data_IF_176776997518
#
_entry.id   IF_176776997518
#
_cell.length_a   1.000
_cell.length_b   1.000
_cell.length_c   1.000
_cell.angle_alpha   90.00
_cell.angle_beta   90.00
_cell.angle_gamma   90.00
#
_symmetry.space_group_name_H-M   'P 1'
#
loop_
_entity.id
_entity.type
_entity.pdbx_description
1 polymer ?
#
# COMPACT_ATOMS: atom_id res chain seq x y z
N UNK A 1 -9.25 3.44 -8.12
CA UNK A 1 -8.78 4.03 -9.54
C UNK A 1 -9.69 4.89 -9.94
N UNK A 2 -9.13 5.79 -10.55
CA UNK A 2 -9.84 6.88 -11.09
C UNK A 2 -10.81 6.97 -11.92
N UNK A 3 -12.01 7.02 -12.36
CA UNK A 3 -12.77 6.47 -13.66
C UNK A 3 -12.26 6.96 -14.76
N UNK A 4 -12.08 6.46 -16.15
CA UNK A 4 -11.83 6.75 -17.07
C UNK A 4 -12.29 7.91 -17.69
N UNK A 5 -13.59 8.27 -17.65
CA UNK A 5 -14.47 9.40 -17.69
C UNK A 5 -13.64 10.62 -17.04
N UNK A 6 -13.36 10.12 -16.35
CA UNK A 6 -12.56 11.70 -15.03
C UNK A 6 -11.54 12.22 -16.40
N UNK A 7 -10.47 11.68 -17.31
CA UNK A 7 -9.85 12.09 -18.51
C UNK A 7 -10.50 12.39 -19.84
N UNK A 8 -11.70 12.52 -20.03
CA UNK A 8 -12.50 12.47 -21.13
C UNK A 8 -13.51 13.62 -20.87
N UNK A 9 -13.40 14.29 -22.30
CA UNK A 9 -14.37 15.56 -22.70
C UNK A 9 -16.36 14.54 -23.15
N UNK A 10 -16.45 15.37 -23.19
CA UNK A 10 -18.41 14.70 -23.97
C UNK A 10 -18.02 13.77 -24.94
N UNK A 11 -17.23 14.36 -25.79
CA UNK A 11 -16.91 13.82 -27.07
C UNK A 11 -15.86 12.63 -26.98
N UNK A 12 -15.43 11.71 -26.16
CA UNK A 12 -14.38 11.20 -25.59
C UNK A 12 -12.99 11.06 -25.51
N UNK A 13 -12.57 12.69 -25.95
CA UNK A 13 -11.19 13.15 -26.40
C UNK A 13 -10.56 13.27 -24.94
N UNK A 14 -9.22 13.24 -24.84
CA UNK A 14 -8.51 13.57 -23.63
C UNK A 14 -8.79 15.22 -23.09
N UNK A 15 -9.28 15.21 -21.95
CA UNK A 15 -9.10 16.58 -21.74
C UNK A 15 -7.70 17.41 -21.93
N UNK A 16 -7.91 18.96 -21.72
CA UNK A 16 -6.67 19.81 -21.70
C UNK A 16 -6.34 19.38 -20.11
N UNK A 17 -5.08 19.84 -19.67
CA UNK A 17 -4.52 19.93 -18.74
C UNK A 17 -4.59 20.50 -17.53
N UNK A 18 -5.54 22.10 -18.03
CA UNK A 18 -6.23 22.90 -17.05
C UNK A 18 -7.85 22.12 -16.36
N UNK A 19 -8.14 21.64 -17.50
CA UNK A 19 -9.59 21.27 -17.10
C UNK A 19 -9.58 20.04 -16.31
N UNK A 20 -8.60 19.37 -16.41
CA UNK A 20 -8.24 17.83 -15.66
C UNK A 20 -8.00 18.76 -13.84
N UNK A 21 -6.71 19.74 -13.85
CA UNK A 21 -6.38 20.23 -12.94
C UNK A 21 -7.60 20.50 -11.93
N UNK A 22 -8.63 21.69 -12.67
CA UNK A 22 -10.04 21.72 -12.49
C UNK A 22 -10.75 20.89 -11.91
N UNK A 23 -11.23 19.24 -12.49
CA UNK A 23 -11.75 18.17 -12.32
C UNK A 23 -10.81 17.60 -10.72
N UNK A 24 -9.60 18.09 -10.68
CA UNK A 24 -9.34 17.42 -9.72
C UNK A 24 -9.10 18.18 -8.59
N UNK A 25 -8.99 19.43 -8.36
CA UNK A 25 -9.20 20.21 -7.45
C UNK A 25 -10.54 20.28 -6.51
N UNK A 26 -11.88 19.88 -7.65
CA UNK A 26 -12.87 19.87 -7.32
C UNK A 26 -13.25 19.22 -7.11
N UNK A 27 -12.61 17.55 -6.87
CA UNK A 27 -13.00 16.63 -6.41
C UNK A 27 -12.47 16.37 -4.81
N UNK A 28 -11.14 17.05 -4.72
CA UNK A 28 -10.49 16.94 -3.74
C UNK A 28 -11.18 18.54 -2.80
N UNK A 29 -11.39 19.46 -3.19
CA UNK A 29 -12.62 20.43 -2.27
C UNK A 29 -13.76 19.50 -2.07
N UNK A 30 -14.73 18.77 -2.57
CA UNK A 30 -15.76 18.20 -2.55
C UNK A 30 -15.56 16.85 -1.20
N UNK A 31 -14.58 16.20 -1.34
CA UNK A 31 -14.32 14.85 -0.37
C UNK A 31 -13.66 15.31 0.91
N UNK A 32 -12.52 16.63 0.91
CA UNK A 32 -12.13 16.50 2.53
C UNK A 32 -12.78 17.59 2.73
N UNK A 33 -13.44 18.84 2.10
CA UNK A 33 -14.31 19.22 3.18
C UNK A 33 -15.41 19.08 3.57
N UNK A 34 -16.55 17.49 2.89
CA UNK A 34 -16.91 16.74 3.64
C UNK A 34 -16.65 16.14 4.93
N UNK A 35 -15.28 15.85 5.17
CA UNK A 35 -14.82 14.70 5.95
C UNK A 35 -13.80 15.82 7.02
N UNK A 36 -13.94 17.05 6.86
CA UNK A 36 -13.45 18.10 7.67
C UNK A 36 -13.45 17.89 9.00
N UNK A 37 -12.13 17.70 9.76
CA UNK A 37 -12.60 17.34 11.38
C UNK A 37 -12.88 15.91 11.95
N UNK A 38 -13.03 15.07 10.68
CA UNK A 38 -13.40 13.77 11.23
C UNK A 38 -12.74 12.58 10.70
N UNK A 39 -11.60 12.97 9.56
CA UNK A 39 -10.36 12.27 9.01
C UNK A 39 -9.15 12.96 9.42
N UNK A 40 -8.14 12.29 10.27
CA UNK A 40 -7.20 13.36 10.54
C UNK A 40 -5.93 13.00 9.56
N UNK A 41 -5.89 11.93 8.97
CA UNK A 41 -4.62 11.33 7.53
C UNK A 41 -5.47 11.03 6.70
N UNK A 42 -5.03 11.92 5.55
CA UNK A 42 -4.86 11.69 4.46
C UNK A 42 -4.06 11.22 3.42
N UNK A 43 -3.92 10.01 2.50
CA UNK A 43 -3.22 9.42 1.25
C UNK A 43 -3.82 10.32 0.66
N UNK A 44 -3.05 11.39 0.39
CA UNK A 44 -3.26 12.25 -0.76
C UNK A 44 -2.95 12.25 -2.26
N UNK A 45 -2.11 11.46 -2.31
CA UNK A 45 -1.31 10.72 -3.33
C UNK A 45 -1.11 9.45 -3.68
N UNK A 46 -1.32 8.21 -4.16
CA UNK A 46 -1.08 6.90 -3.92
C UNK A 46 -0.26 6.52 -5.48
N UNK A 47 0.89 5.71 -5.08
CA UNK A 47 1.09 4.86 -5.64
C UNK A 47 1.66 5.41 -7.40
N UNK A 48 2.48 6.70 -6.88
CA UNK A 48 3.27 7.65 -7.92
C UNK A 48 4.01 7.41 -8.52
N UNK A 49 5.28 6.28 -7.51
CA UNK A 49 6.35 5.92 -8.33
C UNK A 49 6.16 4.04 -8.90
N UNK A 50 7.14 3.80 -9.81
CA UNK A 50 7.17 2.78 -10.70
C UNK A 50 8.53 2.15 -10.63
N UNK A 51 9.08 0.83 -10.38
CA UNK A 51 10.76 0.37 -10.43
C UNK A 51 10.27 -0.57 -11.68
N UNK A 52 11.51 -0.68 -12.11
CA UNK A 52 11.61 -1.38 -13.27
C UNK A 52 13.30 -1.87 -13.09
N UNK A 53 13.38 -3.33 -13.01
CA UNK A 53 14.82 -3.66 -13.38
C UNK A 53 15.57 -3.04 -14.42
N UNK A 54 16.96 -2.71 -14.59
CA UNK A 54 18.09 -2.20 -15.82
C UNK A 54 18.52 -3.62 -16.39
N UNK A 55 19.23 -3.31 -17.45
CA UNK A 55 20.10 -4.96 -17.66
C UNK A 55 20.75 -5.36 -16.94
N UNK A 56 21.14 -5.10 -15.59
CA UNK A 56 22.18 -5.79 -14.62
C UNK A 56 21.08 -5.95 -13.23
N UNK A 57 20.14 -6.04 -13.48
CA UNK A 57 19.29 -6.96 -12.85
C UNK A 57 18.81 -5.84 -11.12
N UNK A 58 18.88 -4.55 -11.40
CA UNK A 58 18.93 -3.35 -10.52
C UNK A 58 18.04 -2.74 -10.68
N UNK A 59 17.02 -2.38 -9.34
CA UNK A 59 15.57 -2.04 -9.53
C UNK A 59 16.00 -0.62 -10.00
N UNK A 60 15.01 0.64 -10.91
CA UNK A 60 15.99 2.04 -10.88
C UNK A 60 14.20 2.47 -10.54
N UNK A 61 14.29 3.64 -10.12
CA UNK A 61 12.56 3.64 -9.46
C UNK A 61 12.87 5.66 -10.33
N UNK A 62 11.07 5.86 -10.86
CA UNK A 62 10.57 6.95 -11.62
C UNK A 62 9.10 7.10 -11.31
N UNK A 63 8.75 8.17 -11.92
CA UNK A 63 7.31 8.18 -11.63
C UNK A 63 6.33 7.62 -12.56
N UNK A 64 5.13 7.37 -12.11
CA UNK A 64 4.80 6.05 -12.79
C UNK A 64 3.55 6.83 -14.21
N UNK A 65 3.99 6.27 -15.22
CA UNK A 65 3.15 6.70 -15.93
C UNK A 65 1.65 6.44 -15.86
N UNK A 66 0.79 7.38 -15.45
CA UNK A 66 -0.07 7.58 -15.49
C UNK A 66 -0.99 8.93 -16.24
N UNK A 67 -2.46 8.51 -16.51
CA UNK A 67 -3.18 10.09 -16.55
C UNK A 67 -2.71 10.83 -16.50
N UNK A 68 -2.64 11.07 -14.89
CA UNK A 68 -2.37 12.29 -14.08
C UNK A 68 -0.89 12.83 -14.54
N UNK A 69 -0.08 11.76 -14.67
CA UNK A 69 1.11 11.86 -14.60
C UNK A 69 1.37 12.32 -16.21
N UNK A 70 0.59 11.81 -17.60
CA UNK A 70 0.93 12.21 -18.95
C UNK A 70 0.54 13.50 -18.89
N UNK A 71 -0.97 13.84 -18.36
CA UNK A 71 -1.49 15.19 -18.72
C UNK A 71 -1.36 16.42 -18.24
N UNK A 72 -0.26 16.47 -16.79
CA UNK A 72 -0.44 17.70 -16.42
C UNK A 72 1.18 17.39 -15.76
N UNK A 73 1.88 16.45 -16.19
CA UNK A 73 3.32 16.57 -15.30
C UNK A 73 3.13 15.98 -13.91
N UNK A 74 4.77 16.02 -13.46
CA UNK A 74 4.78 15.59 -12.13
C UNK A 74 4.16 16.49 -11.22
N UNK A 75 4.25 17.99 -11.58
CA UNK A 75 3.33 19.02 -10.33
C UNK A 75 2.29 18.58 -10.26
N UNK A 76 0.87 17.59 -10.77
CA UNK A 76 0.03 17.15 -10.08
C UNK A 76 -0.48 16.73 -8.73
N UNK A 77 0.95 16.48 -8.00
CA UNK A 77 1.70 15.92 -6.84
C UNK A 77 1.44 16.44 -6.13
N UNK A 78 2.11 18.09 -6.45
CA UNK A 78 2.15 18.87 -5.41
C UNK A 78 0.99 20.16 -5.42
N UNK A 79 0.17 19.81 -6.25
CA UNK A 79 -0.89 20.71 -6.45
C UNK A 79 -2.10 19.86 -5.85
N UNK A 80 -2.25 18.38 -5.89
CA UNK A 80 -3.07 17.62 -5.07
C UNK A 80 -2.53 18.15 -3.48
N UNK A 81 -1.72 18.42 -3.02
CA UNK A 81 -1.40 18.56 -1.47
C UNK A 81 -1.70 19.97 -1.41
N UNK A 82 -1.15 20.52 -1.98
CA UNK A 82 -1.30 22.40 -2.12
C UNK A 82 -3.20 22.52 -1.45
N UNK A 83 -4.32 21.45 -2.37
CA UNK A 83 -5.54 21.67 -2.71
C UNK A 83 -5.75 20.98 -1.09
N UNK A 84 -5.41 19.86 -0.54
CA UNK A 84 -5.56 19.39 0.80
C UNK A 84 -5.74 20.69 1.65
N UNK A 85 -4.16 20.94 1.62
CA UNK A 85 -3.75 21.93 2.77
C UNK A 85 -5.07 23.19 2.34
N UNK A 86 -5.76 24.13 1.65
CA UNK A 86 -6.20 24.79 1.66
C UNK A 86 -7.81 24.60 2.01
N UNK A 87 -8.38 23.27 2.52
CA UNK A 87 -9.39 23.12 2.84
C UNK A 87 -9.38 22.94 4.34
N UNK A 88 -8.63 22.22 4.42
CA UNK A 88 -8.42 21.70 5.72
C UNK A 88 -6.42 21.41 6.07
N UNK A 89 -5.88 22.82 6.91
CA UNK A 89 -4.41 23.26 7.00
C UNK A 89 -3.86 21.90 8.37
N UNK A 90 -4.74 21.68 8.73
CA UNK A 90 -4.79 20.55 10.60
C UNK A 90 -4.61 19.24 9.75
N UNK A 91 -4.94 19.15 8.53
CA UNK A 91 -4.90 17.74 8.09
C UNK A 91 -3.44 17.19 7.84
N UNK A 92 -3.22 15.95 8.08
CA UNK A 92 -1.93 15.02 8.22
C UNK A 92 -2.08 14.42 7.12
N UNK A 93 -1.11 15.05 5.80
CA UNK A 93 -0.47 14.50 4.55
C UNK A 93 0.03 13.37 4.52
N UNK A 94 -0.26 12.49 3.97
CA UNK A 94 0.79 11.10 3.48
C UNK A 94 0.63 11.00 2.10
N UNK A 95 2.20 10.52 1.81
CA UNK A 95 2.58 10.05 0.45
C UNK A 95 2.23 7.70 1.02
N UNK A 96 1.55 7.30 0.19
CA UNK A 96 0.80 6.05 0.05
C UNK A 96 1.99 5.13 -0.81
N UNK A 97 2.54 4.23 -0.92
CA UNK A 97 2.78 3.47 -2.09
C UNK A 97 2.74 1.90 -1.29
N UNK A 98 3.04 1.02 -2.66
CA UNK A 98 3.51 -0.52 -2.40
C UNK A 98 4.95 -0.90 -2.78
N UNK A 99 5.51 -1.74 -2.51
CA UNK A 99 6.88 -2.64 -2.64
C UNK A 99 7.95 -1.34 -1.97
N UNK A 100 8.21 -0.57 -0.95
CA UNK A 100 9.01 0.32 -0.42
C UNK A 100 9.92 -0.27 0.05
N UNK A 101 10.16 -1.78 0.05
CA UNK A 101 11.06 -2.69 0.65
C UNK A 101 12.05 -2.79 -0.89
N UNK A 102 11.67 -2.16 -2.01
CA UNK A 102 12.71 -2.04 -2.75
C UNK A 102 13.90 -0.70 -2.25
N UNK A 103 14.81 -0.72 -2.77
CA UNK A 103 15.76 0.18 -2.05
C UNK A 103 15.62 1.69 -2.94
N UNK A 104 15.42 1.23 -4.57
CA UNK A 104 15.09 2.30 -5.52
C UNK A 104 13.59 3.09 -4.97
N UNK A 105 13.49 2.07 -4.49
CA UNK A 105 11.96 2.96 -4.33
C UNK A 105 11.45 3.88 -3.21
N UNK A 106 11.98 3.03 -1.93
CA UNK A 106 12.08 3.74 -0.86
C UNK A 106 12.75 4.96 -0.92
N UNK A 107 14.29 5.35 -1.30
CA UNK A 107 14.67 6.00 -1.69
C UNK A 107 14.64 7.30 -2.64
N UNK A 108 13.73 7.07 -3.37
CA UNK A 108 13.00 7.94 -4.01
C UNK A 108 11.52 8.43 -3.57
N UNK A 109 11.27 7.83 -2.70
CA UNK A 109 9.92 8.05 -1.73
C UNK A 109 10.46 9.48 -0.64
N UNK A 110 11.25 8.80 -0.19
CA UNK A 110 11.85 9.92 0.58
C UNK A 110 12.46 11.16 0.11
N UNK A 111 13.17 11.17 -0.88
CA UNK A 111 13.55 12.10 -1.97
C UNK A 111 12.01 12.97 -2.51
N UNK A 112 11.18 12.46 -2.44
CA UNK A 112 9.50 12.90 -3.39
C UNK A 112 9.49 13.83 -1.98
N UNK A 113 9.22 13.09 -0.86
CA UNK A 113 8.21 13.88 0.77
C UNK A 113 9.74 15.27 0.82
N UNK A 114 10.90 15.45 1.14
CA UNK A 114 11.52 15.26 1.48
C UNK A 114 11.45 17.13 -0.01
N UNK A 115 11.45 17.11 -1.23
CA UNK A 115 11.24 18.17 -1.88
C UNK A 115 10.11 18.29 -1.92
N UNK A 116 8.66 17.88 -1.39
CA UNK A 116 7.53 18.82 -0.76
C UNK A 116 7.67 19.74 0.02
N UNK A 117 8.54 19.00 1.37
CA UNK A 117 8.81 19.52 2.55
C UNK A 117 9.65 20.95 2.14
N UNK A 118 10.33 20.85 1.51
CA UNK A 118 11.17 22.21 1.13
C UNK A 118 10.59 23.03 0.12
N UNK A 119 8.97 22.95 -0.22
CA UNK A 119 8.56 23.36 -0.86
C UNK A 119 7.58 24.10 0.07
N UNK A 120 7.37 23.50 1.29
CA UNK A 120 6.57 24.31 2.59
C UNK A 120 5.24 22.94 2.48
N UNK A 121 5.31 21.98 2.09
CA UNK A 121 4.22 21.24 1.82
C UNK A 121 4.73 20.09 3.22
N UNK A 122 3.81 20.25 4.41
CA UNK A 122 4.11 19.01 5.48
C UNK A 122 3.09 17.55 5.21
N UNK A 123 4.01 17.09 4.72
CA UNK A 123 3.84 15.87 4.45
C UNK A 123 4.49 15.27 5.97
N UNK A 124 3.37 14.70 6.48
CA UNK A 124 3.61 14.08 7.65
C UNK A 124 4.33 12.34 8.34
N UNK A 125 3.62 11.54 7.12
CA UNK A 125 4.70 10.16 6.84
C UNK A 125 4.50 9.70 5.63
N UNK A 126 5.19 8.25 5.85
CA UNK A 126 4.99 7.48 4.29
C UNK A 126 4.21 6.64 4.54
N UNK A 127 3.31 6.09 3.80
CA UNK A 127 2.61 4.81 4.35
C UNK A 127 3.19 3.97 3.34
N UNK A 128 3.35 2.74 3.56
CA UNK A 128 3.71 1.65 3.74
C UNK A 128 2.86 0.60 3.83
N UNK A 129 2.48 0.62 2.30
CA UNK A 129 1.00 -0.61 2.23
C UNK A 129 1.11 -1.81 2.84
N UNK A 130 2.45 -2.43 2.51
CA UNK A 130 2.90 -3.91 3.21
C UNK A 130 1.69 -5.38 3.04
N UNK A 131 1.68 -5.05 1.74
CA UNK A 131 0.95 -6.38 0.82
C UNK A 131 1.95 -7.16 0.56
N UNK A 132 2.48 -8.19 2.12
CA UNK A 132 3.17 -9.21 1.87
C UNK A 132 2.82 -10.62 1.75
N UNK A 133 4.01 -11.46 1.37
CA UNK A 133 3.83 -12.89 1.03
C UNK A 133 4.60 -13.36 2.18
N UNK A 134 4.67 -15.14 1.81
CA UNK A 134 5.24 -15.54 2.66
C UNK A 134 6.57 -15.81 3.00
N UNK A 135 6.85 -15.72 1.92
CA UNK A 135 8.43 -15.69 1.09
C UNK A 135 9.19 -13.97 0.76
N UNK A 136 8.17 -13.23 0.35
CA UNK A 136 8.34 -11.87 -0.49
C UNK A 136 7.76 -11.33 0.62
N UNK A 137 8.27 -9.31 1.19
CA UNK A 137 9.74 -9.04 1.04
C UNK A 137 10.80 -10.20 1.99
N UNK A 138 12.33 -10.20 2.31
CA UNK A 138 12.81 -10.21 3.27
C UNK A 138 12.52 -9.48 4.10
N UNK A 139 12.81 -10.46 5.66
CA UNK A 139 12.72 -9.22 6.63
C UNK A 139 13.39 -8.05 6.55
N UNK A 140 14.86 -8.19 6.29
CA UNK A 140 15.87 -7.33 6.03
C UNK A 140 15.40 -6.43 5.00
N UNK A 141 14.98 -7.17 4.35
CA UNK A 141 14.21 -5.43 3.51
C UNK A 141 13.30 -4.32 3.96
N UNK A 142 11.99 -4.95 4.95
CA UNK A 142 11.16 -4.42 5.58
C UNK A 142 11.62 -3.85 6.93
N UNK A 143 13.21 -4.42 7.22
CA UNK A 143 13.93 -3.46 8.27
C UNK A 143 14.72 -2.30 7.43
N UNK A 144 15.31 -2.88 6.54
CA UNK A 144 15.67 -1.17 5.40
C UNK A 144 14.95 -0.39 5.30
N UNK A 145 13.09 -0.05 4.69
CA UNK A 145 12.54 0.59 5.20
C UNK A 145 12.38 1.30 6.06
N UNK A 146 12.21 0.96 7.22
CA UNK A 146 12.29 1.76 8.37
C UNK A 146 13.45 2.16 8.96
N UNK A 147 14.07 1.70 8.52
CA UNK A 147 16.37 2.05 8.81
C UNK A 147 16.21 3.67 8.48
N UNK A 148 15.90 3.20 6.73
CA UNK A 148 16.03 4.84 5.99
C UNK A 148 15.02 5.87 6.39
N UNK A 149 13.89 5.20 6.75
CA UNK A 149 12.57 6.56 7.45
C UNK A 149 13.45 7.15 8.63
N UNK A 150 13.33 6.55 9.39
CA UNK A 150 14.31 6.75 11.05
C UNK A 150 15.18 7.83 10.25
N UNK A 151 16.34 7.50 9.26
CA UNK A 151 17.95 8.34 9.57
C UNK A 151 16.88 9.44 8.36
N UNK A 152 16.12 9.57 7.81
CA UNK A 152 15.25 10.62 7.25
C UNK A 152 14.59 11.54 8.06
N UNK A 153 14.06 10.89 9.33
CA UNK A 153 13.77 11.57 10.31
C UNK A 153 11.93 11.79 9.83
N UNK A 154 11.55 10.93 9.24
CA UNK A 154 10.11 10.40 8.78
C UNK A 154 9.59 9.53 9.01
N UNK A 155 8.51 10.04 9.82
CA UNK A 155 7.39 8.71 10.18
C UNK A 155 6.60 8.02 9.40
N UNK A 156 6.34 6.73 9.79
CA UNK A 156 5.99 5.90 9.13
C UNK A 156 4.50 5.50 9.62
N UNK A 157 3.63 5.04 8.34
CA UNK A 157 2.51 4.29 8.61
C UNK A 157 2.29 3.03 8.37
N UNK A 158 2.19 1.47 8.20
CA UNK A 158 1.67 0.62 7.65
C UNK A 158 0.23 0.77 7.75
N UNK A 159 0.13 0.68 6.09
CA UNK A 159 -1.85 1.57 5.93
C UNK A 159 -2.47 0.26 5.23
N UNK A 160 -2.00 -0.73 5.08
CA UNK A 160 -2.57 -2.01 4.44
C UNK A 160 -2.04 -3.18 4.20
N UNK A 161 -1.55 -3.92 5.44
CA UNK A 161 -1.34 -4.59 5.86
C UNK A 161 -2.03 -6.04 5.68
N UNK A 162 -1.48 -7.02 4.82
CA UNK A 162 -1.71 -8.37 4.46
C UNK A 162 -0.72 -8.97 4.32
N UNK A 163 -1.07 -10.63 4.75
CA UNK A 163 0.44 -11.54 4.88
C UNK A 163 -0.62 -12.43 3.59
N UNK A 164 -0.35 -12.79 2.53
CA UNK A 164 -0.98 -13.61 1.74
C UNK A 164 -0.18 -15.23 1.66
N UNK A 165 -0.82 -16.37 1.86
CA UNK A 165 -0.64 -17.18 2.37
C UNK A 165 -0.24 -18.25 0.56
N UNK A 166 -1.00 -17.63 -0.46
CA UNK A 166 -0.92 -18.31 -2.08
C UNK A 166 0.23 -18.04 -2.47
N UNK A 167 0.60 -18.75 -3.47
CA UNK A 167 1.78 -18.12 -4.86
C UNK A 167 1.68 -16.78 -5.05
N UNK A 168 2.54 -16.30 -5.35
CA UNK A 168 2.97 -15.40 -6.33
C UNK A 168 2.62 -15.49 -7.71
N UNK A 169 1.55 -14.62 -8.27
CA UNK A 169 0.55 -14.66 -9.47
C UNK A 169 0.52 -13.16 -10.26
N UNK A 170 1.11 -12.48 -9.97
CA UNK A 170 1.24 -11.26 -10.23
C UNK A 170 1.70 -11.00 -12.04
N UNK A 171 2.61 -11.86 -11.76
CA UNK A 171 3.12 -11.56 -13.71
C UNK A 171 2.31 -12.48 -14.45
N UNK A 172 0.46 -13.24 -14.11
CA UNK A 172 -0.63 -13.66 -14.54
C UNK A 172 -1.36 -12.68 -15.27
N UNK A 173 -1.24 -11.13 -14.38
CA UNK A 173 -1.88 -10.17 -13.80
C UNK A 173 -2.59 -9.79 -15.72
N UNK A 174 -4.19 -10.20 -15.68
CA UNK A 174 -4.67 -9.60 -17.08
C UNK A 174 -5.00 -10.66 -17.82
N UNK A 175 -4.31 -11.65 -17.70
CA UNK A 175 -4.58 -13.11 -18.38
C UNK A 175 -5.83 -13.69 -18.24
N UNK A 176 -6.15 -14.13 -19.41
CA UNK A 176 -7.76 -15.42 -18.85
C UNK A 176 -6.95 -16.17 -18.16
N UNK A 177 -6.92 -16.85 -16.89
CA UNK A 177 -6.56 -17.80 -16.56
C UNK A 177 -7.63 -18.66 -15.76
N UNK A 178 -7.89 -19.91 -16.30
CA UNK A 178 -9.21 -20.83 -16.07
C UNK A 178 -8.35 -21.50 -14.38
N UNK A 179 -9.03 -21.05 -13.59
CA UNK A 179 -8.98 -21.74 -11.80
C UNK A 179 -9.34 -23.51 -12.33
N UNK A 180 -9.20 -24.25 -13.35
CA UNK A 180 -9.62 -25.73 -13.56
C UNK A 180 -8.43 -26.26 -12.74
N UNK A 181 -8.71 -27.81 -12.43
CA UNK A 181 -7.82 -28.32 -11.63
C UNK A 181 -6.07 -28.47 -11.55
N UNK A 182 -5.72 -28.08 -13.13
CA UNK A 182 -4.56 -28.03 -13.70
C UNK A 182 -3.70 -26.74 -12.83
N UNK A 183 -4.05 -25.85 -13.01
CA UNK A 183 -4.05 -24.49 -12.79
C UNK A 183 -4.01 -24.12 -11.25
N UNK A 184 -5.37 -24.84 -10.69
CA UNK A 184 -5.58 -24.46 -9.38
C UNK A 184 -4.31 -24.91 -8.39
N UNK A 185 -3.89 -26.05 -8.81
CA UNK A 185 -2.82 -26.36 -7.84
C UNK A 185 -1.66 -25.71 -7.73
N UNK A 186 -1.35 -24.93 -8.37
CA UNK A 186 0.03 -24.00 -8.64
C UNK A 186 -0.16 -22.48 -8.10
N UNK A 187 -1.42 -22.01 -8.45
CA UNK A 187 -1.78 -20.61 -7.94
C UNK A 187 -3.04 -20.67 -6.47
N UNK A 188 -3.61 -21.78 -6.76
CA UNK A 188 -4.43 -21.40 -5.43
C UNK A 188 -4.69 -22.60 -4.83
N UNK A 189 -3.90 -23.63 -4.42
CA UNK A 189 -3.24 -24.56 -3.69
C UNK A 189 -4.53 -24.93 -2.29
N UNK A 190 -4.77 -23.63 -1.67
CA UNK A 190 -5.92 -23.64 -0.59
C UNK A 190 -7.18 -23.46 -0.85
N UNK A 191 -7.91 -23.67 -2.15
CA UNK A 191 -8.96 -23.57 -2.22
C UNK A 191 -10.33 -23.84 -1.53
N UNK A 192 -9.93 -24.55 -0.81
CA UNK A 192 -10.86 -24.92 -0.12
C UNK A 192 -10.61 -24.77 1.77
N UNK A 193 -9.93 -24.70 1.85
CA UNK A 193 -9.08 -24.30 3.69
C UNK A 193 -7.74 -24.28 3.26
N UNK A 194 -6.81 -23.52 4.23
CA UNK A 194 -5.43 -23.68 4.55
C UNK A 194 -4.77 -24.70 5.46
N UNK A 195 -4.14 -25.26 5.50
CA UNK A 195 -3.29 -26.40 6.05
C UNK A 195 -3.01 -25.90 7.37
N UNK A 196 -2.94 -25.83 8.22
CA UNK A 196 -2.63 -26.00 10.05
C UNK A 196 -1.21 -25.64 9.89
N UNK A 197 0.01 -26.14 9.27
CA UNK A 197 0.95 -25.89 9.64
C UNK A 197 1.46 -24.59 8.40
N UNK A 198 0.60 -24.29 7.13
CA UNK A 198 0.62 -22.87 6.32
C UNK A 198 0.12 -21.96 7.74
N UNK A 199 -0.92 -22.13 8.33
CA UNK A 199 -1.33 -20.81 9.19
C UNK A 199 -0.21 -20.76 10.35
N UNK A 200 0.25 -22.24 10.72
CA UNK A 200 1.42 -21.63 11.94
C UNK A 200 2.91 -20.73 11.11
N UNK A 201 2.93 -21.57 10.07
CA UNK A 201 4.05 -20.42 9.27
C UNK A 201 3.85 -18.81 8.94
N UNK A 202 2.60 -18.74 8.54
CA UNK A 202 2.19 -17.21 8.38
C UNK A 202 2.07 -16.85 9.92
N UNK A 203 1.50 -17.10 11.02
CA UNK A 203 1.83 -17.04 11.94
C UNK A 203 3.38 -16.73 12.89
N UNK A 204 4.17 -16.93 12.57
CA UNK A 204 5.37 -17.15 12.63
C UNK A 204 6.25 -15.66 12.08
N UNK A 205 5.70 -15.80 10.67
CA UNK A 205 6.12 -14.39 9.63
C UNK A 205 5.65 -13.13 10.38
N UNK A 206 3.85 -12.95 10.65
CA UNK A 206 3.05 -12.20 10.87
C UNK A 206 4.33 -11.45 12.63
N UNK A 207 4.10 -12.20 13.63
CA UNK A 207 5.59 -12.00 14.74
C UNK A 207 6.62 -11.79 14.32
N UNK A 208 7.55 -12.53 13.52
CA UNK A 208 8.52 -12.02 13.00
C UNK A 208 8.35 -10.21 12.53
N UNK A 209 7.44 -10.11 11.71
CA UNK A 209 7.15 -8.93 11.12
C UNK A 209 7.07 -7.90 12.02
N UNK A 210 6.37 -8.23 13.04
CA UNK A 210 5.93 -7.34 14.41
C UNK A 210 6.53 -6.92 15.37
N UNK A 211 7.58 -7.95 15.15
CA UNK A 211 9.21 -7.53 15.89
C UNK A 211 9.72 -6.29 15.46
N UNK A 212 9.79 -6.46 14.69
CA UNK A 212 10.53 -4.99 13.47
C UNK A 212 9.78 -3.99 13.97
N UNK A 213 8.52 -3.94 13.84
CA UNK A 213 7.49 -3.18 13.86
C UNK A 213 7.89 -2.70 15.76
N UNK A 214 7.64 -3.25 16.43
CA UNK A 214 8.28 -2.87 17.79
C UNK A 214 9.64 -2.41 18.12
N UNK A 215 10.42 -2.70 17.28
CA UNK A 215 11.76 -2.11 17.21
C UNK A 215 11.90 -0.58 17.15
N UNK A 216 10.56 -0.49 15.87
CA UNK A 216 10.93 0.88 15.06
C UNK A 216 9.92 1.71 15.85
N UNK A 217 9.53 1.46 16.64
CA UNK A 217 8.02 2.00 17.68
C UNK A 217 8.04 3.92 17.43
N UNK A 218 9.33 4.19 17.55
CA UNK A 218 9.46 5.60 17.68
C UNK A 218 9.04 6.15 16.54
N UNK A 219 9.22 5.62 15.56
CA UNK A 219 8.84 6.40 14.29
C UNK A 219 7.60 5.30 13.45
N UNK A 220 7.04 4.27 13.75
CA UNK A 220 6.06 3.82 13.01
C UNK A 220 4.90 4.28 14.47
N UNK A 221 3.71 5.02 13.50
CA UNK A 221 2.61 5.94 14.27
C UNK A 221 1.57 4.82 14.33
N UNK A 222 1.24 4.14 13.12
CA UNK A 222 0.17 3.15 12.92
C UNK A 222 0.38 1.87 11.76
N UNK A 223 -0.41 1.41 12.24
CA UNK A 223 -0.40 -0.26 11.85
C UNK A 223 -2.10 -0.66 11.01
N UNK A 224 -2.34 -0.29 10.50
CA UNK A 224 -3.99 -0.79 9.75
C UNK A 224 -3.69 -2.10 8.53
N UNK A 225 -4.56 -3.31 8.76
CA UNK A 225 -4.88 -3.97 8.20
C UNK A 225 -5.88 -3.74 7.07
N UNK A 226 -5.58 -4.40 5.81
CA UNK A 226 -6.22 -4.20 4.80
C UNK A 226 -7.54 -5.26 4.40
N UNK A 227 -8.16 -5.17 5.91
CA UNK A 227 -9.55 -5.55 5.74
C UNK A 227 -9.70 -6.16 6.91
N UNK A 228 -11.13 -6.76 7.62
CA UNK A 228 -11.17 -7.12 8.90
C UNK A 228 -10.88 -8.86 9.16
N UNK A 229 -11.24 -9.59 7.94
CA UNK A 229 -11.30 -10.90 8.00
C UNK A 229 -10.77 -11.64 6.47
N UNK A 230 -10.57 -12.97 6.28
CA UNK A 230 -10.35 -13.21 5.22
C UNK A 230 -11.38 -13.84 3.96
N UNK A 231 -12.21 -13.73 4.35
CA UNK A 231 -13.88 -13.73 3.40
C UNK A 231 -14.00 -12.42 2.97
N UNK A 232 -13.31 -11.54 3.26
CA UNK A 232 -13.54 -10.09 2.48
C UNK A 232 -12.29 -9.42 2.01
N UNK A 233 -11.15 -10.11 1.34
CA UNK A 233 -9.74 -10.09 1.53
C UNK A 233 -9.99 -9.59 0.14
N UNK A 234 -9.33 -8.61 -0.64
CA UNK A 234 -9.08 -8.30 -2.10
C UNK A 234 -8.25 -9.18 -2.49
N UNK A 235 -7.84 -9.96 -1.97
CA UNK A 235 -6.62 -10.70 -2.64
C UNK A 235 -7.35 -12.48 -3.30
N UNK A 236 -8.61 -12.45 -3.09
CA UNK A 236 -9.56 -13.39 -3.66
C UNK A 236 -9.97 -12.77 -5.17
N UNK A 237 -9.72 -11.55 -5.61
CA UNK A 237 -10.28 -11.00 -6.75
C UNK A 237 -8.37 -10.28 -7.32
N UNK A 238 -7.72 -10.40 -6.99
CA UNK A 238 -6.57 -9.79 -7.49
C UNK A 238 -5.18 -10.79 -7.18
N UNK A 239 -4.29 -11.16 -7.92
CA UNK A 239 -4.35 -10.52 -9.38
C UNK A 239 -4.78 -11.30 -10.17
N UNK A 240 -5.51 -12.62 -9.99
CA UNK A 240 -6.15 -13.78 -10.17
C UNK A 240 -7.87 -14.08 -9.47
N UNK A 241 -9.16 -13.31 -10.54
CA UNK A 241 -10.39 -13.28 -9.58
C UNK A 241 -10.98 -15.19 -9.50
N UNK A 242 -10.88 -15.40 -8.06
CA UNK A 242 -11.57 -16.96 -7.71
C UNK A 242 -10.57 -17.75 -6.75
N UNK A 243 -9.50 -16.92 -6.58
CA UNK A 243 -8.66 -17.88 -5.50
C UNK A 243 -9.22 -17.54 -4.06
N UNK A 244 -8.29 -18.23 -3.64
CA UNK A 244 -9.08 -18.48 -1.58
C UNK A 244 -8.04 -17.89 -0.99
N UNK A 245 -7.50 -16.49 -0.43
CA UNK A 245 -6.64 -16.36 0.35
C UNK A 245 -6.90 -16.63 1.55
N UNK A 246 -6.00 -16.25 2.84
CA UNK A 246 -6.36 -16.14 4.49
C UNK A 246 -5.48 -15.46 4.70
N UNK A 247 -5.13 -14.02 3.99
CA UNK A 247 -3.67 -12.89 4.67
C UNK A 247 -4.46 -12.18 6.01
N UNK A 248 -5.14 -12.53 6.57
CA UNK A 248 -5.85 -11.64 7.45
C UNK A 248 -5.60 -12.01 9.08
N UNK A 249 -5.93 -11.47 10.07
CA UNK A 249 -5.89 -12.23 11.52
C UNK A 249 -6.94 -13.44 11.84
N UNK A 250 -8.45 -12.82 11.19
CA UNK A 250 -9.36 -13.72 11.27
C UNK A 250 -9.79 -13.89 10.45
N UNK A 251 -9.95 -15.48 10.55
CA UNK A 251 -10.87 -16.49 9.09
C UNK A 251 -11.93 -16.28 8.72
N UNK A 252 -12.23 -17.06 7.63
CA UNK A 252 -13.82 -16.65 6.75
C UNK A 252 -15.01 -17.11 7.89
N UNK A 253 -14.79 -17.05 9.29
CA UNK A 253 -15.83 -17.40 9.98
C UNK A 253 -15.88 -16.61 11.07
N UNK A 254 -15.29 -15.30 11.00
CA UNK A 254 -14.34 -14.29 12.29
C UNK A 254 -13.76 -14.73 13.36
N UNK A 255 -13.17 -16.02 13.41
CA UNK A 255 -12.49 -16.96 14.34
C UNK A 255 -11.18 -16.12 14.26
N UNK A 256 -10.70 -15.99 15.65
CA UNK A 256 -9.03 -15.57 15.64
C UNK A 256 -8.35 -16.86 15.04
N UNK A 257 -7.38 -16.59 13.64
CA UNK A 257 -6.17 -17.19 13.55
C UNK A 257 -4.70 -17.16 14.77
N UNK A 258 -4.25 -18.46 14.79
CA UNK A 258 -2.98 -18.38 15.67
C UNK A 258 -2.17 -17.40 15.22
N UNK A 259 -1.72 -16.81 14.27
CA UNK A 259 -1.25 -15.55 14.12
C UNK A 259 -1.68 -14.05 14.94
N UNK A 260 -3.01 -14.28 15.10
CA UNK A 260 -3.50 -13.36 16.15
C UNK A 260 -2.93 -13.36 17.39
N UNK A 261 -3.26 -14.45 17.78
CA UNK A 261 -2.75 -14.87 19.46
C UNK A 261 -1.55 -14.61 19.30
N UNK A 262 -0.12 -15.01 18.52
CA UNK A 262 1.14 -14.65 18.30
C UNK A 262 1.08 -13.67 18.66
N UNK A 263 0.99 -12.64 17.57
CA UNK A 263 1.32 -11.19 17.52
C UNK A 263 0.98 -10.43 19.50
N UNK A 264 -0.02 -10.90 19.18
CA UNK A 264 -0.42 -10.36 20.82
C UNK A 264 0.37 -10.42 21.90
N UNK A 265 0.34 -11.95 22.37
CA UNK A 265 1.76 -12.03 23.23
C UNK A 265 3.19 -11.51 22.57
N UNK A 266 3.03 -10.92 21.80
CA UNK A 266 4.88 -10.32 21.50
C UNK A 266 4.34 -9.03 22.07
N UNK A 267 3.18 -8.43 21.77
CA UNK A 267 3.11 -6.76 22.61
C UNK A 267 2.57 -7.15 23.96
N UNK A 268 2.01 -7.60 24.31
CA UNK A 268 2.00 -8.00 26.29
C UNK A 268 3.19 -8.75 26.68
N UNK A 269 4.53 -9.24 26.25
CA UNK A 269 5.46 -8.93 26.61
C UNK A 269 6.47 -8.03 27.27
N UNK A 270 5.99 -6.22 26.37
CA UNK A 270 6.73 -5.26 26.62
C UNK A 270 6.25 -4.40 27.65
N UNK A 271 5.42 -4.85 28.14
CA UNK A 271 4.58 -4.05 28.93
C UNK A 271 5.27 -4.61 30.89
N UNK A 272 6.18 -5.15 30.99
CA UNK A 272 7.31 -5.49 32.00
C UNK A 272 8.50 -4.99 31.69
#
# INVERSE_FOLDING_TARGET
MTPKWFFKDSEGNQVSREVLIDRMKNHIKTVVSRYKGKVDYWDVVNEVIHTKKNEEGIYEAFFRSTPWYNIIGPEYIEIAYRTVMEIDPNAKLLYNDFNLDQEAKIDFAINLVKSLKEKGIPIHAIGYQAHFMMDEPLLSNIEMVFKKCKEAQIPIHITELDLSVLPNAWHLRGDIVSLDKDVSGSINPYANFAPPDVLEAQAVRYRNIFKIFLEYHEILERVTFWGVWDGASWRDYSPIKGRTDYPLFFDRKFNKKVSYDKVCSLLEQKED
#
